data_IF_594138816452
#
_entry.id   IF_594138816452
#
_cell.length_a   1.000
_cell.length_b   1.000
_cell.length_c   1.000
_cell.angle_alpha   90.00
_cell.angle_beta   90.00
_cell.angle_gamma   90.00
#
_symmetry.space_group_name_H-M   'P 1'
#
loop_
_entity.id
_entity.type
_entity.pdbx_description
1 polymer ?
#
# COMPACT_ATOMS: atom_id res chain seq x y z
N UNK A 1 31.58 20.86 29.53
CA UNK A 1 30.07 20.58 29.19
C UNK A 1 29.89 19.18 28.45
N UNK A 2 29.80 18.05 29.10
CA UNK A 2 29.30 16.59 28.09
C UNK A 2 28.25 17.22 27.09
N UNK A 3 28.20 17.85 26.26
CA UNK A 3 26.99 17.48 24.98
C UNK A 3 26.36 16.28 25.55
N UNK A 4 25.06 16.34 25.82
CA UNK A 4 24.01 14.76 26.36
C UNK A 4 23.66 14.87 24.65
N UNK A 5 24.18 13.63 23.92
CA UNK A 5 23.88 13.48 22.76
C UNK A 5 22.76 12.87 22.57
N UNK A 6 21.64 13.52 21.84
CA UNK A 6 20.18 13.82 22.05
C UNK A 6 19.85 12.34 21.65
N UNK A 7 19.41 11.15 21.89
CA UNK A 7 19.14 10.16 21.46
C UNK A 7 18.40 10.05 19.93
N UNK A 8 19.18 9.14 19.12
CA UNK A 8 18.91 9.22 17.72
C UNK A 8 17.37 9.19 18.12
N UNK A 9 16.36 10.11 16.67
CA UNK A 9 15.17 9.85 16.41
C UNK A 9 14.65 10.04 14.92
N UNK A 10 13.60 9.91 14.69
CA UNK A 10 13.41 9.69 13.05
C UNK A 10 12.25 10.77 13.04
N UNK A 11 12.16 12.02 11.85
CA UNK A 11 10.80 12.73 11.72
C UNK A 11 10.38 12.48 10.61
N UNK A 12 9.20 11.90 10.69
CA UNK A 12 8.49 11.57 9.25
C UNK A 12 7.36 12.76 9.04
N UNK A 13 7.63 13.64 8.06
CA UNK A 13 6.47 14.55 7.50
C UNK A 13 5.37 13.79 6.28
N UNK A 14 4.49 14.53 6.70
CA UNK A 14 3.16 13.41 6.16
C UNK A 14 1.98 14.59 5.71
N UNK A 15 1.86 14.70 4.20
CA UNK A 15 0.80 15.32 4.11
C UNK A 15 -0.95 15.11 4.19
N UNK A 16 -1.62 15.70 3.83
CA UNK A 16 -3.41 15.42 3.96
C UNK A 16 -3.35 14.12 3.33
N UNK A 17 -4.28 13.04 3.55
CA UNK A 17 -4.70 11.72 2.98
C UNK A 17 -4.05 11.10 2.70
N UNK A 18 -2.72 11.15 3.26
CA UNK A 18 -1.35 10.03 3.09
C UNK A 18 -1.48 9.32 4.50
N UNK A 19 -1.88 8.17 4.69
CA UNK A 19 -1.56 7.35 5.86
C UNK A 19 -0.28 6.76 6.02
N UNK A 20 0.20 6.82 7.42
CA UNK A 20 1.96 6.35 7.33
C UNK A 20 1.85 5.14 8.28
N UNK A 21 0.88 5.06 8.96
CA UNK A 21 0.20 4.12 9.98
C UNK A 21 1.17 2.12 9.62
N UNK A 22 1.21 1.63 8.33
CA UNK A 22 2.06 1.13 7.90
C UNK A 22 2.83 0.90 8.32
N UNK A 23 3.65 1.46 7.96
CA UNK A 23 5.31 2.04 7.96
C UNK A 23 5.64 2.61 9.50
N UNK A 24 5.06 3.26 10.13
CA UNK A 24 5.34 3.80 11.37
C UNK A 24 5.34 2.31 12.37
N UNK A 25 4.35 1.71 12.11
CA UNK A 25 4.19 0.28 13.28
C UNK A 25 5.67 -0.79 12.40
N UNK A 26 5.89 -1.02 11.25
CA UNK A 26 7.27 -1.50 11.23
C UNK A 26 7.97 -1.23 11.45
N UNK A 27 8.46 0.67 11.29
CA UNK A 27 9.57 0.97 11.86
C UNK A 27 9.76 0.37 13.53
N UNK A 28 8.78 1.08 14.57
CA UNK A 28 8.85 0.64 15.61
C UNK A 28 8.82 -0.65 16.17
N UNK A 29 8.67 -1.94 15.01
CA UNK A 29 9.10 -3.52 15.46
C UNK A 29 10.65 -3.22 15.04
N UNK A 30 11.25 -2.52 14.02
CA UNK A 30 12.90 -2.66 13.65
C UNK A 30 13.46 -2.26 14.77
N UNK A 31 13.08 -0.90 14.82
CA UNK A 31 13.97 0.05 15.61
C UNK A 31 13.45 0.52 16.82
N UNK A 32 13.33 -0.46 17.79
CA UNK A 32 12.00 0.04 19.06
C UNK A 32 12.77 0.99 20.24
N UNK A 33 14.19 1.07 19.96
CA UNK A 33 14.94 2.13 20.70
C UNK A 33 15.59 3.51 19.44
N UNK A 34 14.97 3.60 18.81
CA UNK A 34 14.57 4.68 17.91
C UNK A 34 13.35 5.73 17.59
N UNK A 35 12.32 6.55 18.47
CA UNK A 35 10.94 6.55 18.08
C UNK A 35 11.01 7.74 17.26
N UNK A 36 9.87 7.14 16.50
CA UNK A 36 9.53 7.97 15.33
C UNK A 36 8.48 8.71 15.37
N UNK A 37 9.00 10.26 14.94
CA UNK A 37 7.44 11.39 15.07
C UNK A 37 6.89 11.77 13.84
N UNK A 38 5.66 11.80 14.44
CA UNK A 38 4.70 12.07 12.59
C UNK A 38 4.76 13.75 13.01
N UNK A 39 5.26 14.08 11.68
CA UNK A 39 4.92 15.64 11.49
C UNK A 39 3.77 15.79 10.40
N UNK A 40 2.46 16.11 10.87
CA UNK A 40 1.65 16.97 9.99
C UNK A 40 1.77 17.98 9.43
N UNK A 41 1.80 18.43 7.78
CA UNK A 41 1.93 19.38 7.09
C UNK A 41 1.10 19.82 5.74
N UNK A 42 1.18 20.43 5.80
CA UNK A 42 0.62 21.01 4.09
C UNK A 42 1.01 20.45 3.11
N UNK A 43 0.52 20.40 1.50
CA UNK A 43 1.30 20.16 0.77
C UNK A 43 2.51 20.66 0.32
N UNK A 44 1.54 22.50 0.06
CA UNK A 44 2.63 23.28 0.06
C UNK A 44 4.54 23.36 0.84
N UNK A 45 3.97 23.22 1.93
CA UNK A 45 5.29 23.52 2.98
C UNK A 45 5.43 22.68 2.83
N UNK A 46 5.12 21.58 3.00
CA UNK A 46 6.36 19.81 2.98
C UNK A 46 7.88 19.78 2.45
N UNK A 47 8.08 20.17 0.79
CA UNK A 47 9.10 19.91 0.37
C UNK A 47 10.32 21.06 0.82
N UNK A 48 9.62 22.35 1.44
CA UNK A 48 10.52 23.76 2.54
C UNK A 48 11.12 22.85 3.95
N UNK A 49 9.79 22.06 4.39
CA UNK A 49 10.06 21.81 5.54
C UNK A 49 11.35 20.40 5.56
N UNK A 50 11.47 20.08 4.67
CA UNK A 50 12.48 18.45 4.42
C UNK A 50 14.28 19.25 3.70
N UNK A 51 13.83 20.56 3.25
CA UNK A 51 15.19 21.18 2.57
C UNK A 51 15.67 22.20 4.43
N UNK A 52 14.68 23.02 4.93
CA UNK A 52 15.33 23.28 6.47
C UNK A 52 15.74 21.92 6.83
N UNK A 53 15.41 20.63 6.76
CA UNK A 53 15.82 19.39 7.73
C UNK A 53 14.87 19.40 9.03
N UNK A 54 13.46 20.41 8.81
CA UNK A 54 12.35 20.19 10.10
C UNK A 54 12.09 18.59 10.10
N UNK A 55 12.27 17.87 8.64
CA UNK A 55 12.15 16.63 8.99
C UNK A 55 12.88 15.50 8.11
N UNK A 56 13.44 14.21 8.47
CA UNK A 56 14.27 13.37 8.11
C UNK A 56 13.58 12.86 6.66
N UNK A 57 12.40 12.67 6.42
CA UNK A 57 12.01 12.20 5.25
C UNK A 57 10.66 12.70 5.57
N UNK A 58 9.78 12.54 4.39
CA UNK A 58 8.55 13.53 3.52
C UNK A 58 7.29 12.02 2.99
N UNK A 59 6.19 11.93 3.03
CA UNK A 59 5.35 11.21 1.92
C UNK A 59 4.51 12.57 1.72
N UNK A 60 4.94 13.01 0.47
CA UNK A 60 4.54 13.82 -0.43
C UNK A 60 3.53 13.53 -1.80
N UNK A 61 3.22 13.96 -2.01
CA UNK A 61 2.45 14.26 -3.33
C UNK A 61 2.90 14.39 -4.47
N UNK A 62 3.21 14.21 -5.55
CA UNK A 62 4.01 14.51 -6.72
C UNK A 62 2.59 14.80 -8.01
N UNK A 63 3.21 15.87 -8.53
CA UNK A 63 4.35 16.52 -8.70
C UNK A 63 4.09 17.47 -7.70
N UNK A 64 5.79 17.56 -6.95
CA UNK A 64 5.91 18.87 -6.08
C UNK A 64 7.73 19.55 -6.39
N UNK A 65 7.65 20.25 -6.21
CA UNK A 65 8.89 21.32 -6.48
C UNK A 65 9.91 19.81 -5.79
N UNK A 66 10.63 18.87 -6.28
CA UNK A 66 11.30 17.77 -6.10
C UNK A 66 13.09 18.81 -6.63
N UNK A 67 13.68 19.91 -6.08
CA UNK A 67 14.32 20.45 -6.34
C UNK A 67 15.06 19.97 -5.17
N UNK A 68 16.04 19.17 -5.47
CA UNK A 68 17.37 18.55 -4.13
C UNK A 68 17.01 17.57 -3.18
N UNK A 69 15.55 17.39 -3.84
CA UNK A 69 14.49 16.22 -3.07
C UNK A 69 14.94 14.72 -3.76
N UNK A 70 15.44 13.96 -3.55
CA UNK A 70 15.29 12.43 -4.01
C UNK A 70 13.92 12.32 -3.69
N UNK A 71 13.34 10.96 -4.44
CA UNK A 71 11.83 10.46 -4.07
C UNK A 71 11.86 9.28 -4.96
N UNK A 72 10.90 8.37 -3.99
CA UNK A 72 10.65 6.94 -4.35
C UNK A 72 9.01 7.21 -4.27
N UNK A 73 8.55 6.84 -5.73
CA UNK A 73 7.06 6.38 -5.85
C UNK A 73 6.14 5.13 -4.97
N UNK A 74 5.36 5.84 -4.44
CA UNK A 74 5.07 4.67 -3.35
C UNK A 74 3.39 3.48 -4.23
N UNK A 75 3.15 4.67 -3.92
CA UNK A 75 1.59 4.57 -4.59
C UNK A 75 1.22 6.01 -5.82
N UNK A 76 0.43 5.36 -6.59
CA UNK A 76 -0.51 6.15 -7.44
C UNK A 76 -2.44 6.10 -7.05
N UNK A 77 -2.74 7.28 -6.28
CA UNK A 77 -4.28 7.97 -6.49
C UNK A 77 -5.34 7.86 -7.42
N UNK A 78 -6.28 7.07 -7.43
CA UNK A 78 -7.40 7.37 -8.26
C UNK A 78 -7.91 8.97 -8.05
N UNK A 79 -8.26 9.43 -9.26
CA UNK A 79 -8.50 10.59 -8.94
C UNK A 79 -10.31 10.97 -8.98
N UNK A 80 -10.74 11.54 -8.21
CA UNK A 80 -12.48 11.15 -8.24
C UNK A 80 -13.20 12.43 -7.95
N UNK A 81 -14.38 12.85 -8.54
CA UNK A 81 -15.17 13.92 -8.03
C UNK A 81 -16.18 14.09 -7.01
N UNK A 82 -16.21 14.56 -5.79
CA UNK A 82 -16.89 14.91 -5.21
C UNK A 82 -18.18 15.42 -5.27
N UNK A 83 -19.28 14.85 -5.25
CA UNK A 83 -20.48 15.21 -5.44
C UNK A 83 -21.98 15.13 -4.10
N UNK A 84 -22.81 15.96 -4.42
CA UNK A 84 -23.88 15.59 -3.40
C UNK A 84 -24.43 14.62 -3.71
N UNK A 85 -24.94 13.45 -2.65
CA UNK A 85 -25.64 12.23 -3.09
C UNK A 85 -26.78 12.25 -4.36
N UNK A 86 -27.78 13.21 -4.29
CA UNK A 86 -28.29 13.50 -5.27
C UNK A 86 -28.56 14.41 -6.56
N UNK A 87 -26.93 14.45 -6.75
CA UNK A 87 -26.19 15.02 -7.86
C UNK A 87 -26.38 14.22 -9.06
N UNK A 88 -26.69 14.52 -9.98
CA UNK A 88 -27.10 13.54 -11.46
C UNK A 88 -25.67 12.41 -11.70
N UNK A 89 -24.67 13.42 -11.61
CA UNK A 89 -22.96 12.85 -11.91
C UNK A 89 -23.19 11.36 -10.86
N UNK A 90 -23.70 11.67 -9.45
CA UNK A 90 -23.70 10.05 -8.66
C UNK A 90 -24.77 9.15 -8.79
N UNK A 91 -25.03 9.15 -10.25
CA UNK A 91 -26.08 8.12 -10.69
C UNK A 91 -24.83 6.99 -11.58
N UNK A 92 -24.07 7.59 -12.21
CA UNK A 92 -22.66 7.05 -12.92
C UNK A 92 -21.62 6.27 -12.10
N UNK A 93 -21.07 5.10 -12.60
CA UNK A 93 -20.12 4.44 -11.43
C UNK A 93 -18.67 5.02 -12.32
N UNK A 94 -18.63 5.90 -13.38
CA UNK A 94 -17.53 6.80 -13.50
C UNK A 94 -17.58 7.63 -14.38
N UNK A 95 -17.25 9.02 -14.20
CA UNK A 95 -17.32 10.30 -14.68
C UNK A 95 -16.47 9.95 -15.80
N UNK A 96 -16.63 11.26 -17.02
CA UNK A 96 -15.51 11.98 -17.54
C UNK A 96 -15.26 13.03 -17.45
N UNK A 97 -14.24 13.59 -17.80
CA UNK A 97 -14.60 15.58 -17.82
C UNK A 97 -15.10 16.40 -18.96
N UNK A 98 -15.78 15.62 -19.58
CA UNK A 98 -17.20 15.79 -20.68
C UNK A 98 -18.65 16.15 -20.36
N UNK A 99 -18.30 14.87 -19.23
CA UNK A 99 -19.69 15.36 -18.30
C UNK A 99 -19.59 16.59 -17.23
N UNK A 100 -18.98 16.30 -17.18
CA UNK A 100 -18.50 17.61 -16.05
C UNK A 100 -18.29 19.18 -16.73
N UNK A 101 -18.46 19.33 -17.75
CA UNK A 101 -17.81 20.33 -18.79
C UNK A 101 -19.00 21.77 -18.56
N UNK A 102 -19.98 21.63 -17.83
CA UNK A 102 -21.04 22.63 -17.51
C UNK A 102 -21.12 23.12 -16.26
N UNK A 103 -20.70 22.15 -15.55
CA UNK A 103 -20.79 22.10 -14.24
C UNK A 103 -19.65 23.03 -13.58
N UNK A 104 -19.82 23.79 -12.27
CA UNK A 104 -19.13 24.34 -11.49
C UNK A 104 -18.43 23.77 -10.59
N UNK A 105 -16.71 24.37 -10.94
CA UNK A 105 -15.67 23.02 -10.22
C UNK A 105 -15.02 24.00 -9.37
N UNK A 106 -14.78 23.96 -7.77
CA UNK A 106 -13.89 24.30 -7.28
C UNK A 106 -12.55 23.69 -7.13
N UNK A 107 -11.55 24.94 -7.25
CA UNK A 107 -10.23 25.01 -7.45
C UNK A 107 -9.73 25.16 -5.87
N UNK A 108 -9.57 24.66 -4.79
CA UNK A 108 -8.93 25.27 -3.71
C UNK A 108 -7.32 25.50 -3.77
N UNK A 109 -6.87 26.59 -3.15
CA UNK A 109 -5.30 27.23 -3.28
C UNK A 109 -4.48 25.89 -2.53
N UNK A 110 -4.76 24.85 -1.99
CA UNK A 110 -4.39 23.80 -1.45
C UNK A 110 -4.53 22.36 -2.86
N UNK A 111 -4.78 22.80 -3.67
CA UNK A 111 -5.43 21.81 -4.95
C UNK A 111 -3.65 20.90 -5.01
N UNK A 112 -3.50 19.79 -5.36
CA UNK A 112 -2.48 18.74 -5.67
C UNK A 112 -2.65 17.87 -6.95
N UNK A 113 -3.79 18.12 -7.89
CA UNK A 113 -3.39 17.67 -9.14
C UNK A 113 -3.11 18.71 -10.14
N UNK A 114 -1.82 18.23 -11.02
CA UNK A 114 -1.16 18.85 -11.73
C UNK A 114 -2.33 19.20 -13.00
N UNK A 115 -3.36 19.98 -13.10
CA UNK A 115 -4.00 20.48 -14.36
C UNK A 115 -3.63 21.08 -15.48
N UNK A 116 -3.36 20.70 -16.49
CA UNK A 116 -2.89 21.39 -17.61
C UNK A 116 -4.15 22.73 -17.85
N UNK A 117 -5.59 21.59 -17.98
CA UNK A 117 -6.56 22.52 -18.34
C UNK A 117 -7.75 21.56 -17.11
N UNK A 118 -8.37 21.82 -16.01
CA UNK A 118 -9.45 21.56 -15.18
C UNK A 118 -10.59 21.51 -15.97
N UNK A 119 -11.65 20.65 -15.78
CA UNK A 119 -12.57 20.57 -16.60
C UNK A 119 -14.19 21.62 -15.91
N UNK A 120 -14.96 21.70 -16.74
CA UNK A 120 -16.17 22.19 -16.40
C UNK A 120 -16.01 23.95 -16.25
N UNK A 121 -16.39 24.52 -15.70
CA UNK A 121 -16.46 26.32 -15.41
C UNK A 121 -15.59 26.43 -13.85
N UNK A 122 -15.09 27.07 -13.71
CA UNK A 122 -13.94 28.05 -12.96
C UNK A 122 -15.47 28.59 -12.24
N UNK A 123 -15.31 28.14 -10.61
CA UNK A 123 -16.03 28.97 -9.72
C UNK A 123 -15.57 30.37 -9.50
N UNK A 124 -16.43 31.83 -9.14
CA UNK A 124 -15.94 33.05 -9.02
C UNK A 124 -14.39 33.54 -8.17
N UNK A 125 -14.41 32.17 -7.11
CA UNK A 125 -13.69 32.19 -5.86
C UNK A 125 -13.29 30.93 -5.95
N UNK A 126 -11.64 30.93 -5.24
CA UNK A 126 -11.04 29.74 -4.96
C UNK A 126 -11.32 29.56 -3.50
N UNK A 127 -11.54 28.68 -2.68
CA UNK A 127 -11.81 28.10 -1.52
C UNK A 127 -10.14 27.96 -0.96
N UNK A 128 -9.94 28.58 0.43
CA UNK A 128 -8.25 27.96 0.60
C UNK A 128 -7.84 26.82 1.24
N UNK A 129 -8.78 26.28 1.27
CA UNK A 129 -8.46 24.68 1.39
C UNK A 129 -9.80 23.39 1.10
N UNK A 130 -9.04 22.67 0.47
CA UNK A 130 -10.01 21.44 0.27
C UNK A 130 -11.43 21.47 1.27
N UNK A 131 -10.87 21.28 2.59
CA UNK A 131 -11.96 20.92 3.21
C UNK A 131 -12.97 22.09 3.26
N UNK A 132 -12.38 23.78 3.12
CA UNK A 132 -13.44 24.83 3.09
C UNK A 132 -14.24 24.32 1.21
N UNK A 133 -13.79 23.98 0.39
CA UNK A 133 -14.05 23.37 -1.14
C UNK A 133 -15.30 22.79 -0.58
N UNK A 134 -14.71 21.30 0.13
CA UNK A 134 -16.32 19.89 0.48
C UNK A 134 -17.04 20.67 1.35
N UNK A 135 -17.24 21.61 1.83
CA UNK A 135 -18.53 22.08 2.47
C UNK A 135 -19.42 23.20 1.65
N UNK A 136 -18.61 23.50 0.43
CA UNK A 136 -18.94 24.17 -0.98
C UNK A 136 -19.74 23.17 -1.31
N UNK A 137 -19.19 22.03 -1.84
CA UNK A 137 -19.62 20.89 -2.39
C UNK A 137 -21.06 20.32 -1.45
N UNK A 138 -21.28 20.50 -0.49
CA UNK A 138 -22.57 20.02 0.64
C UNK A 138 -23.48 21.01 0.63
N UNK A 139 -22.83 22.62 0.66
CA UNK A 139 -24.02 23.60 0.09
C UNK A 139 -24.52 23.58 -1.58
N UNK A 140 -24.08 22.48 -2.33
CA UNK A 140 -24.56 22.52 -3.68
C UNK A 140 -23.80 23.95 -4.74
N UNK A 141 -22.63 24.54 -3.76
CA UNK A 141 -22.27 25.44 -4.64
C UNK A 141 -21.64 25.23 -5.83
N UNK A 142 -20.87 23.96 -5.66
CA UNK A 142 -20.46 23.52 -7.09
C UNK A 142 -19.79 22.08 -6.89
N UNK A 143 -18.82 20.99 -7.68
CA UNK A 143 -18.90 20.31 -7.50
C UNK A 143 -17.30 20.33 -6.98
N UNK A 144 -16.26 19.28 -6.59
CA UNK A 144 -14.83 19.30 -6.47
C UNK A 144 -13.96 18.13 -6.83
N UNK A 145 -13.05 17.88 -7.23
CA UNK A 145 -11.95 16.86 -7.89
C UNK A 145 -10.92 16.91 -6.90
N UNK A 146 -10.35 15.84 -6.57
CA UNK A 146 -9.55 15.20 -5.52
C UNK A 146 -9.02 14.00 -5.68
N UNK A 147 -7.98 13.69 -4.86
CA UNK A 147 -7.30 12.27 -5.09
C UNK A 147 -8.57 11.69 -4.24
N UNK A 148 -8.64 10.04 -4.47
CA UNK A 148 -9.83 9.50 -3.46
C UNK A 148 -9.34 9.73 -1.64
N UNK A 149 -8.18 9.90 -1.41
CA UNK A 149 -7.91 9.68 -0.14
C UNK A 149 -7.89 10.99 0.32
N UNK A 150 -8.61 12.12 -0.30
CA UNK A 150 -8.83 13.55 0.05
C UNK A 150 -10.02 13.13 0.60
N UNK A 151 -11.13 12.51 -0.75
CA UNK A 151 -12.55 12.32 -0.29
C UNK A 151 -13.08 11.80 0.61
N UNK A 152 -11.71 10.46 1.03
CA UNK A 152 -12.04 9.89 2.10
C UNK A 152 -12.19 10.58 3.30
N UNK A 153 -10.63 11.51 3.30
CA UNK A 153 -10.27 12.26 4.92
C UNK A 153 -11.62 13.28 5.39
N UNK A 154 -12.19 13.84 3.94
CA UNK A 154 -13.21 15.09 4.33
C UNK A 154 -14.52 13.78 4.07
N UNK A 155 -14.56 13.13 4.29
CA UNK A 155 -15.96 12.50 4.24
C UNK A 155 -17.44 12.78 5.15
N UNK A 156 -18.38 13.03 4.55
CA UNK A 156 -19.62 12.63 5.22
C UNK A 156 -20.55 12.79 4.38
N UNK A 157 -21.86 12.91 5.13
CA UNK A 157 -22.76 11.32 5.00
C UNK A 157 -23.98 12.04 3.73
N UNK A 158 -24.18 13.28 3.56
CA UNK A 158 -24.60 13.94 2.18
C UNK A 158 -23.83 13.80 0.99
N UNK A 159 -22.16 13.96 0.82
CA UNK A 159 -21.96 13.27 -0.05
C UNK A 159 -21.40 12.44 -0.40
N UNK A 160 -20.91 11.98 -1.95
CA UNK A 160 -20.32 10.92 -2.70
C UNK A 160 -19.22 10.67 -3.50
N UNK A 161 -18.77 10.30 -4.26
CA UNK A 161 -17.48 10.55 -4.71
C UNK A 161 -17.34 9.74 -6.16
N UNK A 162 -17.02 10.12 -7.45
CA UNK A 162 -17.02 9.00 -8.50
C UNK A 162 -15.44 9.10 -9.04
N UNK A 163 -15.18 7.68 -9.64
CA UNK A 163 -14.10 8.00 -10.36
C UNK A 163 -14.14 8.93 -11.66
N UNK A 164 -12.84 9.89 -11.84
CA UNK A 164 -13.01 10.87 -13.25
C UNK A 164 -12.30 10.18 -14.20
N UNK A 165 -12.47 9.62 -15.11
CA UNK A 165 -11.54 9.38 -16.02
C UNK A 165 -10.92 10.19 -17.15
N UNK A 166 -9.66 9.83 -17.20
CA UNK A 166 -9.14 11.22 -17.78
C UNK A 166 -7.83 12.14 -16.91
N UNK A 167 -8.14 12.10 -16.03
CA UNK A 167 -7.97 13.17 -14.95
C UNK A 167 -6.32 13.18 -14.83
N UNK A 168 -5.62 13.91 -14.23
CA UNK A 168 -4.35 13.76 -13.84
C UNK A 168 -4.47 13.14 -12.74
N UNK A 169 -3.12 12.27 -12.55
CA UNK A 169 -3.19 10.95 -11.01
C UNK A 169 -2.14 11.89 -10.60
N UNK A 170 -2.80 11.32 -8.55
CA UNK A 170 -1.68 11.77 -7.62
C UNK A 170 -0.99 10.68 -7.40
N UNK A 171 0.49 10.85 -7.18
CA UNK A 171 1.44 9.63 -6.69
C UNK A 171 1.70 10.13 -5.38
N UNK A 172 2.10 9.56 -4.63
CA UNK A 172 2.06 9.91 -3.19
C UNK A 172 3.93 8.77 -3.35
N UNK A 173 5.08 9.73 -3.15
CA UNK A 173 5.89 9.23 -3.18
C UNK A 173 6.49 9.21 -1.40
N UNK A 174 7.97 8.91 -1.06
CA UNK A 174 9.03 9.20 0.16
C UNK A 174 9.81 9.96 -0.76
N UNK A 175 9.89 10.92 0.19
CA UNK A 175 11.21 12.00 -0.59
C UNK A 175 12.19 12.42 1.01
N UNK A 176 13.20 12.47 0.50
CA UNK A 176 13.98 13.55 1.62
C UNK A 176 15.18 13.99 0.76
N UNK A 177 15.80 14.75 1.69
CA UNK A 177 16.97 15.81 0.96
C UNK A 177 18.16 14.81 0.27
N UNK A 178 18.29 14.92 -1.12
CA UNK A 178 19.30 14.02 -1.87
C UNK A 178 20.72 14.05 -1.31
N UNK A 179 21.05 14.91 -0.53
CA UNK A 179 22.67 14.69 0.13
C UNK A 179 22.35 13.76 1.41
N UNK A 180 21.39 13.82 2.02
CA UNK A 180 21.16 13.16 3.55
C UNK A 180 20.53 12.21 3.36
N UNK A 181 21.13 11.08 2.50
CA UNK A 181 20.69 9.69 2.83
C UNK A 181 21.30 8.58 4.09
N UNK A 182 21.06 9.03 5.05
CA UNK A 182 21.06 8.93 6.51
C UNK A 182 20.89 7.00 6.33
N UNK A 183 21.88 6.74 7.78
CA UNK A 183 21.55 4.95 7.56
C UNK A 183 19.92 4.62 8.19
N UNK A 184 19.39 5.88 8.87
CA UNK A 184 18.16 5.77 9.46
C UNK A 184 16.51 6.28 8.08
N UNK A 185 17.50 6.86 7.15
CA UNK A 185 16.74 7.10 5.97
C UNK A 185 16.98 6.17 4.91
N UNK A 186 17.80 5.22 4.91
CA UNK A 186 17.98 3.83 4.09
C UNK A 186 17.39 2.54 4.66
N UNK A 187 17.14 2.95 6.59
CA UNK A 187 15.89 2.23 6.63
C UNK A 187 14.94 2.30 6.53
N UNK A 188 14.45 3.22 6.62
CA UNK A 188 12.80 3.54 6.31
C UNK A 188 12.59 3.15 5.01
N UNK A 189 13.70 3.74 4.04
CA UNK A 189 13.38 3.48 2.38
C UNK A 189 13.35 1.84 2.13
N UNK A 190 13.95 1.00 3.18
CA UNK A 190 13.90 -0.48 3.59
C UNK A 190 12.60 -0.96 3.64
N UNK A 191 12.01 -0.19 4.39
CA UNK A 191 10.81 -0.23 5.42
C UNK A 191 9.64 -0.57 3.77
N UNK A 192 9.44 0.67 3.26
CA UNK A 192 8.44 1.37 2.31
C UNK A 192 8.72 0.71 1.23
N UNK A 193 9.92 -0.30 0.87
CA UNK A 193 10.04 -1.34 -0.18
C UNK A 193 9.93 -2.53 0.16
N UNK A 194 9.45 -2.65 1.59
CA UNK A 194 9.56 -3.89 2.31
C UNK A 194 10.45 -4.57 2.52
N UNK A 195 11.13 -4.16 2.75
CA UNK A 195 12.37 -5.30 2.58
C UNK A 195 12.47 -6.13 4.13
N UNK A 196 12.48 -7.41 4.09
CA UNK A 196 12.31 -7.97 5.36
C UNK A 196 13.82 -7.77 6.52
N UNK A 197 13.02 -7.57 7.74
CA UNK A 197 14.20 -7.31 8.91
C UNK A 197 15.50 -8.58 8.69
N UNK A 198 15.32 -9.21 7.92
CA UNK A 198 16.70 -10.31 7.60
C UNK A 198 17.44 -10.32 6.47
N UNK A 199 16.68 -8.98 5.49
CA UNK A 199 17.37 -8.77 4.10
C UNK A 199 18.37 -8.28 4.70
N UNK A 200 20.09 -8.46 5.05
CA UNK A 200 21.20 -7.91 5.41
C UNK A 200 22.07 -8.48 4.23
N UNK A 201 21.70 -7.28 2.87
CA UNK A 201 22.78 -6.85 2.58
C UNK A 201 23.08 -5.40 2.62
N UNK A 202 23.84 -4.89 3.70
CA UNK A 202 23.88 -3.56 3.72
C UNK A 202 25.01 -3.21 5.21
N UNK A 203 24.41 -3.80 6.30
CA UNK A 203 25.30 -3.98 7.33
C UNK A 203 26.51 -5.20 7.10
N UNK A 204 27.58 -4.47 7.19
CA UNK A 204 28.88 -5.32 7.46
C UNK A 204 28.93 -6.34 7.99
N UNK A 205 28.49 -7.18 8.52
CA UNK A 205 28.93 -8.54 9.35
C UNK A 205 30.52 -8.64 9.75
N UNK A 206 31.01 -7.90 10.54
CA UNK A 206 31.70 -8.22 11.79
C UNK A 206 32.35 -9.83 11.85
N UNK A 207 33.53 -10.13 11.07
CA UNK A 207 33.49 -11.80 10.78
C UNK A 207 33.42 -11.84 12.75
N UNK A 208 33.05 -12.32 13.00
CA UNK A 208 32.79 -13.25 14.28
C UNK A 208 33.70 -14.72 14.06
N UNK A 209 34.70 -14.79 15.41
CA UNK A 209 35.83 -15.36 14.97
C UNK A 209 35.06 -16.79 15.29
N UNK A 210 35.39 -17.79 13.78
CA UNK A 210 34.99 -19.36 14.12
C UNK A 210 35.89 -20.05 15.34
N UNK A 211 35.66 -19.85 16.22
CA UNK A 211 35.82 -20.87 17.32
C UNK A 211 35.76 -21.94 17.36
N UNK A 212 34.54 -22.01 17.34
CA UNK A 212 33.55 -23.38 17.38
C UNK A 212 33.38 -24.67 16.39
N UNK A 213 34.10 -23.96 15.95
CA UNK A 213 34.39 -25.04 14.25
C UNK A 213 35.40 -25.94 14.09
N UNK A 214 36.57 -24.95 15.11
CA UNK A 214 38.21 -25.88 15.03
C UNK A 214 37.34 -26.81 16.31
N UNK A 215 36.80 -26.61 17.24
CA UNK A 215 36.71 -27.56 19.20
C UNK A 215 36.20 -28.82 18.25
N UNK A 216 34.91 -28.85 17.42
CA UNK A 216 33.80 -30.21 17.31
C UNK A 216 35.17 -30.78 16.07
N UNK A 217 36.03 -30.26 15.29
CA UNK A 217 36.60 -30.43 14.47
C UNK A 217 37.95 -31.74 15.47
N UNK A 218 38.24 -31.27 16.20
CA UNK A 218 39.52 -32.23 17.48
C UNK A 218 38.38 -32.96 17.81
N UNK A 219 37.33 -33.25 18.34
CA UNK A 219 36.57 -33.91 18.97
C UNK A 219 36.23 -34.80 18.25
N UNK A 220 36.37 -35.09 16.91
CA UNK A 220 36.05 -36.33 16.27
C UNK A 220 37.06 -36.87 15.26
N UNK A 221 38.50 -36.45 15.24
CA UNK A 221 40.19 -37.12 15.59
C UNK A 221 39.85 -38.14 16.50
N UNK A 222 40.22 -37.20 17.78
CA UNK A 222 40.32 -38.45 18.95
C UNK A 222 39.25 -39.18 19.13
N UNK A 223 38.08 -39.40 19.05
CA UNK A 223 37.26 -40.81 18.72
C UNK A 223 37.45 -41.38 17.95
N UNK A 224 38.35 -41.74 17.04
CA UNK A 224 38.77 -43.08 15.53
C UNK A 224 40.07 -43.10 15.68
N UNK A 225 40.88 -43.07 16.78
CA UNK A 225 41.96 -43.53 16.71
C UNK A 225 41.81 -44.67 18.09
N UNK A 226 40.97 -44.39 18.97
CA UNK A 226 40.43 -45.47 20.10
C UNK A 226 39.95 -46.62 19.97
N UNK A 227 39.73 -47.71 18.62
CA UNK A 227 39.21 -48.24 18.53
C UNK A 227 40.13 -49.85 17.88
N UNK A 228 40.45 -50.08 18.13
CA UNK A 228 41.25 -51.15 17.77
C UNK A 228 41.38 -52.89 18.79
N UNK A 229 40.55 -53.64 18.74
CA UNK A 229 40.66 -54.64 19.09
C UNK A 229 39.73 -55.53 19.56
N UNK A 230 39.45 -56.59 18.47
CA UNK A 230 38.34 -58.29 18.94
C UNK A 230 37.23 -57.89 18.63
N UNK A 231 35.97 -59.34 18.30
CA UNK A 231 36.56 -60.44 17.80
C UNK A 231 36.19 -61.06 18.28
N UNK A 232 34.81 -62.03 17.39
CA UNK A 232 34.32 -62.96 17.54
C UNK A 232 32.57 -63.11 17.36
N UNK A 233 32.34 -64.30 16.63
CA UNK A 233 30.63 -64.57 15.42
C UNK A 233 30.01 -65.72 16.06
N UNK A 234 28.63 -65.71 15.05
CA UNK A 234 28.26 -66.52 15.57
C UNK A 234 27.18 -67.24 16.66
N UNK A 235 25.77 -67.74 16.61
CA UNK A 235 24.69 -67.74 15.46
C UNK A 235 23.34 -68.58 16.49
N UNK A 236 22.34 -68.09 15.43
CA UNK A 236 21.38 -69.08 16.28
C UNK A 236 20.46 -68.86 17.04
N UNK A 237 19.01 -68.86 17.20
CA UNK A 237 18.17 -69.40 15.90
C UNK A 237 16.77 -69.45 16.56
N UNK A 238 15.69 -69.55 15.60
CA UNK A 238 13.94 -69.71 15.81
C UNK A 238 13.30 -69.76 17.05
N UNK A 239 11.90 -69.48 17.35
CA UNK A 239 10.98 -70.20 16.16
C UNK A 239 9.85 -69.89 17.24
N UNK A 240 8.33 -68.65 16.72
CA UNK A 240 7.33 -69.51 16.03
C UNK A 240 6.57 -68.55 17.71
N UNK A 241 4.80 -68.55 16.87
CA UNK A 241 4.16 -68.93 16.06
C UNK A 241 2.50 -68.41 16.35
N UNK A 242 1.73 -67.90 15.40
CA UNK A 242 0.49 -67.75 14.96
C UNK A 242 0.26 -66.57 15.35
N UNK A 243 -1.29 -66.58 14.38
CA UNK A 243 -1.81 -66.84 13.64
C UNK A 243 -3.06 -66.34 12.89
N UNK A 244 -3.30 -66.48 11.48
CA UNK A 244 -4.86 -65.97 10.55
C UNK A 244 -5.04 -64.79 10.17
N UNK A 245 -4.77 -64.97 8.61
CA UNK A 245 -5.86 -65.01 7.41
C UNK A 245 -7.45 -64.64 7.94
N UNK A 246 -8.24 -63.71 7.44
CA UNK A 246 -8.24 -64.04 5.79
C UNK A 246 -9.52 -62.85 5.09
N UNK A 247 -9.00 -62.24 4.26
CA UNK A 247 -10.58 -62.34 3.20
C UNK A 247 -11.94 -61.43 3.60
N UNK A 248 -12.43 -60.25 3.27
CA UNK A 248 -13.73 -60.49 3.10
C UNK A 248 -14.45 -59.13 2.61
N UNK A 249 -14.44 -58.94 1.30
CA UNK A 249 -15.16 -57.38 0.68
C UNK A 249 -16.52 -57.10 1.34
N UNK A 250 -17.11 -56.08 0.25
CA UNK A 250 -18.14 -55.16 0.21
C UNK A 250 -18.87 -54.34 1.20
N UNK A 251 -19.37 -53.64 0.90
CA UNK A 251 -19.82 -52.69 -0.13
C UNK A 251 -21.08 -51.87 0.17
N UNK A 252 -21.24 -50.96 -0.67
CA UNK A 252 -22.36 -49.31 -0.18
C UNK A 252 -22.55 -48.39 0.12
N UNK A 253 -22.38 -47.10 -0.72
CA UNK A 253 -23.17 -46.30 -1.48
C UNK A 253 -24.44 -45.79 -1.08
N UNK A 254 -24.89 -44.53 -1.87
CA UNK A 254 -25.77 -43.86 -1.89
C UNK A 254 -25.15 -42.69 -0.84
N UNK A 255 -25.53 -41.02 -1.01
CA UNK A 255 -26.26 -40.70 -2.10
C UNK A 255 -26.86 -39.07 -1.84
N UNK A 256 -27.21 -38.04 -2.64
CA UNK A 256 -27.22 -37.87 -4.13
C UNK A 256 -26.99 -36.72 -4.57
N UNK A 257 -27.14 -36.53 -6.34
CA UNK A 257 -26.87 -35.08 -6.63
C UNK A 257 -28.24 -34.48 -6.93
N UNK A 258 -27.75 -33.07 -7.48
CA UNK A 258 -28.42 -32.31 -8.50
C UNK A 258 -29.75 -32.49 -8.66
N UNK A 259 -30.35 -31.06 -9.39
CA UNK A 259 -30.64 -30.96 -10.64
C UNK A 259 -30.65 -29.22 -11.01
N UNK A 260 -29.89 -29.10 -12.08
CA UNK A 260 -30.00 -28.00 -13.20
C UNK A 260 -31.84 -27.89 -12.95
N UNK A 261 -32.42 -26.48 -13.80
CA UNK A 261 -33.35 -26.24 -14.44
C UNK A 261 -32.81 -25.52 -15.68
N UNK A 262 -33.32 -25.29 -16.49
CA UNK A 262 -33.45 -24.67 -17.66
C UNK A 262 -34.69 -24.93 -18.63
N UNK A 263 -35.22 -23.47 -18.79
CA UNK A 263 -36.30 -23.54 -19.93
C UNK A 263 -36.80 -21.86 -19.66
N UNK A 264 -37.28 -21.85 -20.24
CA UNK A 264 -37.30 -21.37 -22.13
C UNK A 264 -38.23 -21.12 -22.57
N UNK A 265 -38.28 -19.81 -23.73
CA UNK A 265 -39.38 -19.68 -25.12
C UNK A 265 -40.18 -18.65 -24.51
N UNK A 266 -41.01 -17.88 -25.05
CA UNK A 266 -40.38 -17.26 -27.09
C UNK A 266 -41.33 -16.27 -27.56
N UNK A 267 -40.74 -15.90 -28.51
CA UNK A 267 -42.22 -15.23 -29.65
C UNK A 267 -42.36 -13.51 -29.49
N UNK A 268 -42.59 -12.55 -30.78
CA UNK A 268 -42.61 -13.07 -31.82
C UNK A 268 -42.84 -11.46 -32.47
N UNK A 269 -42.38 -11.13 -33.92
CA UNK A 269 -43.22 -10.19 -34.68
C UNK A 269 -42.62 -8.88 -34.55
N UNK A 270 -42.25 -7.77 -35.23
CA UNK A 270 -42.82 -7.95 -37.12
C UNK A 270 -41.99 -6.83 -37.48
N UNK A 271 -42.45 -6.47 -38.92
CA UNK A 271 -41.73 -5.91 -39.81
C UNK A 271 -42.28 -4.02 -39.81
N UNK A 272 -41.86 -3.07 -40.15
CA UNK A 272 -42.02 -1.56 -40.63
C UNK A 272 -40.97 -0.45 -40.36
N UNK A 273 -40.50 0.03 -41.41
CA UNK A 273 -40.31 1.33 -41.91
C UNK A 273 -41.37 1.54 -42.88
N UNK A 274 -42.12 2.73 -43.24
CA UNK A 274 -41.17 4.11 -43.58
C UNK A 274 -41.66 5.67 -43.13
N UNK A 275 -40.98 6.78 -42.73
CA UNK A 275 -41.09 7.91 -43.46
C UNK A 275 -42.29 8.76 -43.54
N UNK A 276 -42.47 10.03 -42.99
CA UNK A 276 -42.89 11.67 -43.60
C UNK A 276 -41.76 12.56 -43.11
N UNK A 277 -41.40 12.97 -44.05
CA UNK A 277 -40.73 14.55 -44.64
C UNK A 277 -42.05 15.52 -45.31
N UNK A 278 -42.21 16.60 -45.04
CA UNK A 278 -42.85 17.42 -45.65
C UNK A 278 -44.29 17.36 -45.51
#
# INVERSE_FOLDING_TARGET
MTDAEQPPSFRLAYVPGVTPAKWVRIWGERLPGVPLHLLRTTAAEAPGLLRDRGADAGLLRLPADRADLAAIPLYTETTVVVVPKDHVVAAADEVSAGDLADEVLLHPLDDTLDWERPPGRAALERPATTADAIELVAAGVGLLVVPQSLARLHHRRDLTYRPLAGAPESTVALSWPEEETTDLVEEFIGIVRGRTANSSRGRQASPRPKLKAREKARAKRERAEGGAGRGGAATGNASGTSGGKASGRTGGAAGGGSPRRRSGGAGGGGRGKPRRRS
#
